data_IF_792623365311
#
_entry.id   IF_792623365311
#
_cell.length_a   1.000
_cell.length_b   1.000
_cell.length_c   1.000
_cell.angle_alpha   90.00
_cell.angle_beta   90.00
_cell.angle_gamma   90.00
#
_symmetry.space_group_name_H-M   'P 1'
#
loop_
_entity.id
_entity.type
_entity.pdbx_description
1 polymer ?
#
# COMPACT_ATOMS: atom_id res chain seq x y z
N UNK A 1 4.68 33.28 6.87
CA UNK A 1 2.87 33.34 6.71
C UNK A 1 2.83 32.30 5.62
N UNK A 2 1.77 31.28 5.03
CA UNK A 2 1.36 31.10 4.40
C UNK A 2 -0.16 31.43 3.78
N UNK A 3 -0.12 31.99 2.49
CA UNK A 3 -1.05 32.80 2.08
C UNK A 3 -2.02 32.00 1.73
N UNK A 4 -3.28 32.69 1.46
CA UNK A 4 -4.79 31.93 1.28
C UNK A 4 -4.47 31.10 0.02
N UNK A 5 -3.98 31.59 -1.11
CA UNK A 5 -3.95 31.29 -2.58
C UNK A 5 -2.72 29.71 -2.67
N UNK A 6 -1.92 30.58 -1.92
CA UNK A 6 -0.42 29.29 -1.73
C UNK A 6 -1.58 27.89 -1.06
N UNK A 7 -2.47 27.95 0.00
CA UNK A 7 -3.31 26.83 0.67
C UNK A 7 -3.71 26.17 -0.55
N UNK A 8 -4.88 26.79 -0.77
CA UNK A 8 -5.84 26.45 -2.48
C UNK A 8 -5.36 26.20 -3.16
N UNK A 9 -4.38 26.26 -3.26
CA UNK A 9 -3.46 25.77 -4.68
C UNK A 9 -2.15 24.23 -4.29
N UNK A 10 -2.19 23.97 -3.24
CA UNK A 10 -2.08 23.03 -2.49
C UNK A 10 -3.20 22.02 -1.91
N UNK A 11 -4.15 22.32 -1.65
CA UNK A 11 -4.97 21.38 -0.98
C UNK A 11 -5.89 20.71 -2.44
N UNK A 12 -5.50 21.31 -4.03
CA UNK A 12 -6.40 21.52 -4.93
C UNK A 12 -5.07 19.98 -5.25
N UNK A 13 -3.98 19.82 -5.18
CA UNK A 13 -2.63 19.18 -5.74
C UNK A 13 -2.69 18.05 -4.82
N UNK A 14 -2.74 18.59 -3.60
CA UNK A 14 -3.38 17.47 -2.80
C UNK A 14 -4.53 16.29 -3.30
N UNK A 15 -5.48 16.76 -3.18
CA UNK A 15 -6.77 16.33 -3.24
C UNK A 15 -6.34 15.50 -4.48
N UNK A 16 -5.86 16.26 -6.03
CA UNK A 16 -5.64 15.46 -7.24
C UNK A 16 -4.76 14.50 -7.20
N UNK A 17 -3.63 14.23 -6.32
CA UNK A 17 -2.60 13.42 -6.64
C UNK A 17 -2.42 12.45 -5.56
N UNK A 18 -3.30 12.39 -4.25
CA UNK A 18 -2.71 11.68 -2.84
C UNK A 18 -3.30 10.35 -3.25
N UNK A 19 -4.26 9.92 -3.73
CA UNK A 19 -4.32 8.38 -4.26
C UNK A 19 -3.56 7.47 -5.59
N UNK A 20 -3.08 8.60 -5.96
CA UNK A 20 -1.74 8.10 -7.27
C UNK A 20 -0.51 8.11 -6.41
N UNK A 21 -0.49 8.74 -5.41
CA UNK A 21 0.68 9.33 -4.85
C UNK A 21 1.00 7.53 -3.74
N UNK A 22 0.16 7.87 -2.89
CA UNK A 22 -0.19 6.64 -2.38
C UNK A 22 0.03 5.33 -2.83
N UNK A 23 -0.62 4.92 -4.06
CA UNK A 23 -0.61 3.80 -4.64
C UNK A 23 0.58 3.46 -4.85
N UNK A 24 1.31 4.49 -5.37
CA UNK A 24 2.70 4.25 -6.06
C UNK A 24 3.60 4.15 -5.10
N UNK A 25 3.61 4.89 -3.68
CA UNK A 25 4.79 4.61 -2.45
C UNK A 25 4.10 3.26 -2.29
N UNK A 26 2.90 2.82 -1.95
CA UNK A 26 2.49 1.53 -1.23
C UNK A 26 2.96 0.20 -2.25
N UNK A 27 2.86 0.05 -3.34
CA UNK A 27 3.96 -0.72 -5.19
C UNK A 27 5.21 -0.79 -4.87
N UNK A 28 6.02 0.30 -4.47
CA UNK A 28 7.04 0.54 -5.14
C UNK A 28 8.15 0.82 -3.10
N UNK A 29 7.13 0.91 -2.02
CA UNK A 29 8.39 0.92 -0.51
C UNK A 29 8.07 -0.77 -0.22
N UNK A 30 9.57 -1.29 0.33
CA UNK A 30 9.60 -3.03 0.98
C UNK A 30 9.29 -2.63 2.14
N UNK A 31 8.56 -1.66 2.77
CA UNK A 31 8.19 -2.09 4.41
C UNK A 31 6.68 -0.89 4.16
N UNK A 32 5.84 -1.51 4.58
CA UNK A 32 4.61 -0.81 4.86
C UNK A 32 4.13 0.14 5.78
N UNK A 33 5.06 0.25 6.72
CA UNK A 33 5.08 1.41 7.92
C UNK A 33 6.17 2.39 7.32
N UNK A 34 6.58 2.57 6.81
CA UNK A 34 7.05 3.54 6.40
C UNK A 34 6.66 4.18 4.96
N UNK A 35 5.23 3.98 4.68
CA UNK A 35 4.72 4.10 3.62
C UNK A 35 4.29 5.35 4.01
N UNK A 36 3.42 5.78 5.30
CA UNK A 36 2.43 6.90 5.43
C UNK A 36 3.97 8.41 5.68
N UNK A 37 5.39 7.73 6.44
CA UNK A 37 6.68 8.45 6.34
C UNK A 37 6.48 9.17 4.85
N UNK A 38 6.52 8.29 3.98
CA UNK A 38 7.58 9.33 2.85
C UNK A 38 6.05 9.60 2.19
N UNK A 39 4.92 9.43 2.20
CA UNK A 39 4.16 10.18 1.67
C UNK A 39 4.00 11.04 2.35
N UNK A 40 4.16 11.94 3.28
CA UNK A 40 3.73 13.11 4.32
C UNK A 40 4.91 13.83 3.61
N UNK A 41 6.66 13.09 3.63
CA UNK A 41 7.57 13.94 3.06
C UNK A 41 7.35 14.32 1.56
N UNK A 42 6.59 13.59 0.54
CA UNK A 42 6.06 14.21 -0.41
C UNK A 42 5.70 15.42 -0.27
N UNK A 43 4.39 15.40 0.65
CA UNK A 43 3.32 16.73 0.76
C UNK A 43 4.25 17.71 1.03
N UNK A 44 4.85 17.67 1.89
CA UNK A 44 6.31 18.33 2.86
C UNK A 44 7.07 19.29 1.74
N UNK A 45 7.57 18.22 1.10
CA UNK A 45 8.48 19.35 0.48
C UNK A 45 7.67 19.72 -1.14
N UNK A 46 6.55 19.33 -1.26
CA UNK A 46 5.42 19.58 -2.52
C UNK A 46 5.13 21.29 -1.70
N UNK A 47 4.67 21.59 -0.38
CA UNK A 47 4.70 22.69 0.03
C UNK A 47 5.72 23.68 -0.03
N UNK A 48 6.92 23.38 0.52
CA UNK A 48 8.16 23.99 0.29
C UNK A 48 8.48 24.85 -1.22
N UNK A 49 8.12 23.84 -1.93
CA UNK A 49 8.45 24.18 -3.69
C UNK A 49 6.76 24.69 -4.23
N UNK A 50 5.75 24.95 -3.65
CA UNK A 50 4.12 24.99 -4.44
C UNK A 50 4.48 26.47 -5.14
N UNK A 51 4.96 27.48 -4.91
CA UNK A 51 4.85 28.84 -5.20
C UNK A 51 5.68 28.83 -6.62
N UNK A 52 6.42 27.74 -7.49
CA UNK A 52 7.20 28.01 -8.26
C UNK A 52 6.96 26.61 -8.95
N UNK A 53 5.22 26.13 -8.65
CA UNK A 53 5.43 25.41 -9.55
C UNK A 53 3.76 25.52 -10.62
N UNK A 54 3.81 24.97 -11.52
CA UNK A 54 2.44 25.72 -12.71
C UNK A 54 1.64 24.32 -12.22
N UNK A 55 0.72 24.51 -12.30
CA UNK A 55 -0.74 23.68 -11.77
C UNK A 55 -1.10 22.84 -12.66
N UNK A 56 -0.97 23.74 -14.01
CA UNK A 56 -1.13 22.44 -15.47
C UNK A 56 -0.51 20.90 -15.12
N UNK A 57 0.45 21.31 -14.68
CA UNK A 57 2.00 19.86 -14.87
C UNK A 57 1.85 19.49 -13.37
N UNK A 58 0.86 19.94 -12.52
CA UNK A 58 1.48 20.09 -11.18
C UNK A 58 1.21 18.17 -10.47
N UNK A 59 0.14 17.59 -10.88
CA UNK A 59 0.09 16.21 -10.41
C UNK A 59 1.74 15.05 -11.04
N UNK A 60 2.12 15.48 -12.23
CA UNK A 60 3.26 14.95 -13.01
C UNK A 60 4.48 15.38 -11.90
N UNK A 61 4.26 16.82 -11.19
CA UNK A 61 5.51 16.92 -10.88
C UNK A 61 5.50 16.82 -9.30
N UNK A 62 3.84 15.85 -8.71
CA UNK A 62 4.14 15.66 -7.44
C UNK A 62 4.18 14.39 -7.74
N UNK A 63 4.26 13.37 -8.58
CA UNK A 63 4.52 12.04 -8.80
C UNK A 63 6.21 11.72 -9.13
N UNK A 64 7.13 13.19 -9.80
CA UNK A 64 8.13 13.12 -9.38
C UNK A 64 8.84 13.08 -8.27
N UNK A 65 8.03 14.06 -7.09
CA UNK A 65 8.45 14.50 -6.28
C UNK A 65 8.56 12.59 -4.87
N UNK A 66 7.62 11.72 -5.22
CA UNK A 66 6.95 10.70 -4.91
C UNK A 66 8.56 9.55 -4.90
N UNK A 67 8.97 9.43 -6.50
CA UNK A 67 9.81 8.78 -6.82
C UNK A 67 10.99 9.07 -6.52
N UNK A 68 11.42 10.45 -6.15
CA UNK A 68 12.68 11.00 -5.85
C UNK A 68 12.31 10.72 -4.01
N UNK A 69 11.46 10.87 -3.54
CA UNK A 69 11.31 10.01 -1.89
C UNK A 69 11.32 8.11 -1.75
N UNK A 70 10.86 7.91 -2.81
CA UNK A 70 11.05 6.51 -2.84
C UNK A 70 12.88 6.05 -2.97
N UNK A 71 13.24 6.32 -4.20
CA UNK A 71 14.29 6.38 -4.22
C UNK A 71 15.72 6.97 -3.04
N UNK A 72 15.24 7.81 -2.26
CA UNK A 72 16.21 8.25 -0.95
C UNK A 72 15.98 7.16 0.14
N UNK A 73 14.27 6.30 -0.05
CA UNK A 73 14.31 5.66 1.07
C UNK A 73 15.01 4.16 0.97
N UNK A 74 15.34 4.09 -0.61
CA UNK A 74 16.11 3.16 -0.98
C UNK A 74 17.31 3.33 -0.65
N UNK A 75 17.70 4.10 -0.97
CA UNK A 75 19.70 4.31 -1.14
C UNK A 75 19.93 4.40 0.31
N UNK A 76 18.94 5.10 1.25
CA UNK A 76 19.29 4.92 2.70
C UNK A 76 19.26 3.52 3.55
N UNK A 77 17.99 2.70 2.83
CA UNK A 77 17.91 1.23 3.56
C UNK A 77 19.12 0.59 2.83
N UNK A 78 19.50 0.85 1.76
CA UNK A 78 20.84 0.06 1.09
C UNK A 78 21.79 0.20 1.81
N UNK A 79 22.34 1.39 1.88
CA UNK A 79 23.07 1.62 2.75
C UNK A 79 23.26 0.67 4.38
N UNK A 80 22.31 0.76 4.99
CA UNK A 80 21.87 0.12 6.25
C UNK A 80 21.79 -1.40 6.07
N UNK A 81 20.99 -1.76 5.08
CA UNK A 81 21.40 -3.34 4.54
C UNK A 81 22.60 -3.97 4.05
N UNK A 82 23.94 -3.07 3.99
CA UNK A 82 25.13 -3.65 3.44
C UNK A 82 25.82 -3.88 5.09
N UNK A 83 25.44 -3.62 6.24
CA UNK A 83 25.55 -3.86 7.56
C UNK A 83 24.18 -5.60 7.83
N UNK A 84 23.31 -5.45 7.11
CA UNK A 84 22.93 -6.95 7.45
C UNK A 84 22.48 -7.80 6.14
N UNK A 85 23.73 -7.93 5.35
CA UNK A 85 23.54 -8.93 4.29
C UNK A 85 23.64 -10.62 4.94
N UNK A 86 22.35 -10.92 5.54
CA UNK A 86 22.23 -12.49 5.30
C UNK A 86 20.76 -12.68 5.95
N UNK A 87 19.64 -12.75 5.16
CA UNK A 87 18.74 -13.73 4.99
C UNK A 87 17.99 -13.24 3.63
N UNK A 88 17.80 -14.18 2.84
CA UNK A 88 16.72 -14.32 1.93
C UNK A 88 16.61 -16.01 1.56
N UNK A 89 15.95 -16.29 2.51
CA UNK A 89 15.42 -17.65 2.77
C UNK A 89 14.17 -17.97 2.95
N UNK A 90 13.28 -18.16 1.32
CA UNK A 90 11.98 -18.77 2.06
C UNK A 90 11.68 -19.42 0.49
N UNK A 91 11.92 -21.19 0.48
CA UNK A 91 11.38 -21.65 0.18
C UNK A 91 9.55 -21.73 -0.07
N UNK A 92 8.93 -21.72 -1.50
CA UNK A 92 7.60 -21.55 -1.60
C UNK A 92 6.97 -22.80 -1.69
N UNK A 93 6.10 -23.20 -0.54
CA UNK A 93 5.53 -24.77 -0.75
C UNK A 93 4.45 -24.80 -1.87
N UNK A 94 4.24 -24.67 -2.81
CA UNK A 94 3.55 -25.11 -3.94
C UNK A 94 1.98 -25.80 -3.74
N UNK A 95 2.14 -26.07 -2.55
CA UNK A 95 1.12 -27.23 -2.40
C UNK A 95 -0.45 -26.66 -1.35
N UNK A 96 -1.02 -25.51 -1.86
CA UNK A 96 -1.99 -25.28 -2.11
C UNK A 96 -3.27 -25.60 -3.68
N UNK A 97 -4.03 -26.57 -3.34
CA UNK A 97 -5.15 -26.68 -4.10
C UNK A 97 -6.16 -25.71 -3.53
N UNK A 98 -6.21 -24.57 -4.86
CA UNK A 98 -7.38 -22.95 -4.35
C UNK A 98 -8.63 -23.78 -5.28
N UNK A 99 -9.95 -23.72 -4.87
CA UNK A 99 -11.11 -23.91 -5.05
C UNK A 99 -11.34 -22.50 -6.59
N UNK A 100 -11.37 -23.19 -7.68
CA UNK A 100 -11.27 -21.69 -9.00
C UNK A 100 -12.90 -20.93 -8.72
N UNK A 101 -13.69 -20.96 -7.57
CA UNK A 101 -15.20 -20.52 -7.31
C UNK A 101 -15.18 -20.10 -6.08
N UNK A 102 -14.56 -18.77 -5.63
CA UNK A 102 -14.46 -17.77 -4.35
C UNK A 102 -15.49 -16.74 -4.61
N UNK A 103 -16.96 -16.94 -3.99
CA UNK A 103 -17.38 -16.00 -4.45
C UNK A 103 -17.12 -14.98 -3.09
N UNK A 104 -16.60 -13.56 -3.00
CA UNK A 104 -17.05 -12.71 -1.75
C UNK A 104 -18.24 -12.21 -1.90
N UNK A 105 -18.97 -12.94 -1.18
CA UNK A 105 -19.89 -12.01 -0.78
C UNK A 105 -19.88 -10.76 0.44
N UNK A 106 -20.38 -9.71 -0.07
CA UNK A 106 -20.50 -9.05 0.33
C UNK A 106 -21.07 -9.19 2.13
N UNK A 107 -19.93 -9.02 2.81
CA UNK A 107 -20.05 -8.86 4.42
C UNK A 107 -20.17 -6.88 4.11
N UNK A 108 -21.31 -6.39 5.20
CA UNK A 108 -20.80 -5.72 5.60
C UNK A 108 -20.04 -5.06 6.09
N UNK A 109 -18.58 -4.99 6.35
CA UNK A 109 -17.51 -4.02 6.80
C UNK A 109 -18.17 -3.27 7.39
N UNK A 110 -17.79 -3.39 9.12
CA UNK A 110 -18.16 -2.46 10.32
C UNK A 110 -16.62 -1.33 10.12
N UNK A 111 -16.22 0.20 10.41
CA UNK A 111 -15.23 1.01 10.44
C UNK A 111 -14.08 0.54 10.84
N UNK A 112 -14.93 -0.08 12.17
CA UNK A 112 -13.82 -0.95 13.19
C UNK A 112 -13.43 -1.81 12.55
N UNK A 113 -14.00 -2.87 11.98
CA UNK A 113 -13.62 -3.97 10.99
C UNK A 113 -12.51 -3.89 10.22
N UNK A 114 -12.58 -2.87 9.44
CA UNK A 114 -11.40 -1.84 8.54
C UNK A 114 -9.97 -1.85 9.28
N UNK A 115 -9.94 -0.72 10.53
CA UNK A 115 -8.82 -0.80 11.06
C UNK A 115 -8.51 -1.71 11.66
N UNK A 116 -9.11 -2.96 12.03
CA UNK A 116 -8.43 -3.95 12.30
C UNK A 116 -7.71 -5.02 11.42
N UNK A 117 -8.60 -4.57 10.71
CA UNK A 117 -7.98 -5.52 9.10
C UNK A 117 -6.75 -5.02 8.96
N UNK A 118 -6.43 -3.49 8.21
CA UNK A 118 -5.36 -2.96 8.24
C UNK A 118 -4.24 -3.04 8.99
N UNK A 119 -4.54 -3.16 10.23
CA UNK A 119 -3.69 -3.38 11.44
C UNK A 119 -2.75 -5.00 11.75
N UNK A 120 -4.16 -6.26 11.32
CA UNK A 120 -3.56 -7.54 10.67
C UNK A 120 -2.64 -7.24 9.48
N UNK A 121 -3.07 -6.84 8.77
CA UNK A 121 -2.35 -7.05 7.40
C UNK A 121 -1.14 -6.21 7.94
N UNK A 122 -1.05 -4.86 8.34
CA UNK A 122 0.80 -4.18 8.91
C UNK A 122 1.22 -5.45 9.23
N UNK A 123 0.81 -6.37 10.14
CA UNK A 123 1.81 -7.90 10.72
C UNK A 123 2.18 -8.49 10.09
N UNK A 124 1.28 -8.55 8.03
CA UNK A 124 2.14 -9.48 7.66
C UNK A 124 3.50 -9.24 6.65
N UNK A 125 3.59 -10.05 5.81
CA UNK A 125 4.73 -9.50 4.82
C UNK A 125 3.85 -8.34 3.68
N UNK A 126 4.50 -7.32 3.52
CA UNK A 126 4.90 -6.24 2.83
C UNK A 126 3.73 -6.70 1.44
N UNK A 127 4.52 -8.01 0.80
CA UNK A 127 3.62 -8.15 -0.13
C UNK A 127 2.34 -8.47 -0.27
N UNK A 128 1.33 -9.72 1.21
CA UNK A 128 0.47 -9.67 1.70
C UNK A 128 -0.50 -8.28 1.36
N UNK A 129 -0.04 -7.26 1.95
CA UNK A 129 -0.31 -5.90 2.23
C UNK A 129 -0.74 -5.66 0.91
N UNK A 130 0.09 -5.60 0.05
CA UNK A 130 -0.25 -4.87 -1.47
C UNK A 130 -0.72 -5.35 -2.15
N UNK A 131 -0.98 -6.57 -2.07
CA UNK A 131 -1.95 -7.71 -2.77
C UNK A 131 -3.25 -7.44 -2.26
N UNK A 132 -3.58 -6.88 -1.21
CA UNK A 132 -5.10 -6.82 -0.53
C UNK A 132 -5.25 -5.20 -0.80
N UNK A 133 -4.55 -4.61 -0.73
CA UNK A 133 -4.90 -3.05 -1.07
C UNK A 133 -5.15 -2.98 -2.74
N UNK A 134 -4.81 -3.39 -3.45
CA UNK A 134 -4.66 -3.20 -4.83
C UNK A 134 -6.09 -3.95 -5.45
N UNK A 135 -6.32 -5.38 -4.75
CA UNK A 135 -7.61 -5.46 -4.94
C UNK A 135 -9.02 -4.98 -4.30
N UNK A 136 -8.63 -5.02 -3.07
CA UNK A 136 -9.78 -4.45 -2.91
C UNK A 136 -9.99 -2.90 -2.63
N UNK A 137 -9.21 -2.33 -2.23
CA UNK A 137 -8.95 -0.59 -1.84
C UNK A 137 -9.32 -0.20 -3.79
N UNK A 138 -8.52 -0.64 -4.85
CA UNK A 138 -7.77 -0.16 -6.17
C UNK A 138 -9.14 -0.93 -6.82
N UNK A 139 -9.84 -2.04 -6.47
CA UNK A 139 -10.91 -2.77 -7.38
C UNK A 139 -10.13 -3.20 -8.67
N UNK A 140 -8.36 -4.11 -8.19
CA UNK A 140 -8.06 -4.39 -9.34
C UNK A 140 -8.24 -5.47 -9.44
N UNK A 141 -8.12 -6.05 -11.06
CA UNK A 141 -8.68 -7.78 -11.23
C UNK A 141 -7.17 -8.16 -10.57
N UNK A 142 -7.29 -9.78 -10.32
CA UNK A 142 -6.36 -10.63 -9.90
C UNK A 142 -4.72 -10.63 -11.23
N UNK A 143 -5.04 -10.64 -12.43
CA UNK A 143 -4.31 -10.16 -13.21
C UNK A 143 -3.21 -8.96 -13.44
N UNK A 144 -4.32 -7.80 -13.14
CA UNK A 144 -3.65 -6.85 -13.34
C UNK A 144 -2.49 -6.88 -11.86
N UNK A 145 -3.37 -6.75 -10.88
CA UNK A 145 -2.42 -7.22 -9.68
C UNK A 145 -0.97 -7.73 -9.41
N UNK A 146 -1.57 -9.14 -10.65
CA UNK A 146 0.06 -9.62 -10.91
C UNK A 146 1.03 -9.44 -11.57
N UNK A 147 0.32 -8.61 -12.72
CA UNK A 147 1.51 -7.36 -13.83
C UNK A 147 1.79 -6.57 -12.86
N UNK A 148 1.33 -5.55 -12.36
CA UNK A 148 2.09 -4.72 -11.23
C UNK A 148 2.89 -5.19 -10.51
N UNK A 149 2.48 -5.85 -9.69
CA UNK A 149 3.37 -6.63 -8.46
C UNK A 149 4.77 -7.21 -9.01
N UNK A 150 4.51 -8.17 -10.42
CA UNK A 150 5.35 -8.49 -10.75
C UNK A 150 5.86 -10.31 -10.04
N UNK A 151 4.44 -10.85 -9.65
CA UNK A 151 4.63 -12.40 -9.58
C UNK A 151 3.13 -13.05 -10.29
N UNK A 152 3.06 -14.25 -10.38
CA UNK A 152 1.96 -14.91 -10.92
C UNK A 152 0.67 -15.16 -10.48
N UNK A 153 -0.54 -14.78 -10.92
CA UNK A 153 -1.60 -14.86 -10.23
C UNK A 153 -2.27 -15.81 -9.48
N UNK A 154 -1.39 -17.13 -9.70
CA UNK A 154 -1.34 -18.13 -8.62
C UNK A 154 -0.82 -17.70 -7.23
N UNK A 155 0.30 -16.77 -7.03
CA UNK A 155 0.91 -16.01 -5.83
C UNK A 155 -0.35 -14.79 -5.45
N UNK A 156 -0.79 -14.53 -6.75
CA UNK A 156 -2.13 -13.32 -5.74
C UNK A 156 -3.28 -13.88 -5.04
N UNK A 157 -3.71 -15.13 -5.83
CA UNK A 157 -4.44 -15.89 -5.38
C UNK A 157 -4.16 -16.92 -3.76
N UNK A 158 -3.15 -17.18 -3.97
CA UNK A 158 -2.27 -17.96 -2.56
C UNK A 158 -2.78 -16.54 -1.45
N UNK A 159 -1.84 -15.60 -1.41
CA UNK A 159 -1.83 -14.11 -0.43
C UNK A 159 -3.49 -13.97 -0.52
N UNK A 160 -4.28 -13.87 -1.28
CA UNK A 160 -6.30 -13.62 -0.43
C UNK A 160 -6.40 -14.64 0.03
N UNK A 161 -6.63 -15.49 -0.61
CA UNK A 161 -7.09 -17.02 -0.12
C UNK A 161 -6.44 -17.10 1.76
N UNK A 162 -5.43 -17.71 1.51
CA UNK A 162 -4.86 -17.94 3.21
C UNK A 162 -4.86 -16.45 3.93
N UNK A 163 -4.66 -15.32 3.86
CA UNK A 163 -5.16 -14.37 4.60
C UNK A 163 -6.53 -14.09 5.15
N UNK A 164 -7.61 -14.70 3.66
CA UNK A 164 -8.88 -13.96 4.43
C UNK A 164 -8.62 -14.75 5.21
N UNK A 165 -8.90 -16.93 5.11
CA UNK A 165 -9.18 -17.96 5.99
C UNK A 165 -8.33 -17.20 7.35
N UNK A 166 -6.84 -16.93 7.60
CA UNK A 166 -6.56 -16.50 8.65
C UNK A 166 -7.40 -14.82 9.58
N UNK A 167 -8.03 -14.21 8.55
CA UNK A 167 -8.44 -13.04 8.91
C UNK A 167 -9.93 -13.63 9.73
N UNK A 168 -10.78 -14.37 8.54
CA UNK A 168 -11.84 -15.53 9.07
C UNK A 168 -11.93 -15.72 10.68
N UNK A 169 -10.64 -16.74 11.09
CA UNK A 169 -10.70 -17.52 12.44
C UNK A 169 -10.28 -16.14 13.40
N UNK A 170 -9.79 -15.36 12.87
CA UNK A 170 -9.33 -14.24 14.23
C UNK A 170 -10.51 -13.17 14.49
N UNK A 171 -10.81 -13.14 13.62
CA UNK A 171 -12.32 -12.12 13.34
C UNK A 171 -13.27 -12.90 14.31
N UNK A 172 -13.53 -14.28 13.92
CA UNK A 172 -14.98 -15.32 14.62
C UNK A 172 -14.36 -14.95 16.25
N UNK A 173 -12.78 -15.72 16.63
CA UNK A 173 -12.58 -15.45 18.11
C UNK A 173 -13.06 -14.41 18.71
N UNK A 174 -12.87 -12.72 17.57
CA UNK A 174 -13.08 -11.81 18.58
C UNK A 174 -15.15 -11.57 19.02
N UNK A 175 -15.25 -12.20 17.73
CA UNK A 175 -16.96 -12.53 18.00
C UNK A 175 -17.42 -13.36 18.68
N UNK A 176 -16.59 -13.94 19.61
CA UNK A 176 -16.84 -14.84 20.94
C UNK A 176 -16.51 -14.58 21.89
N UNK A 177 -15.33 -13.51 21.55
CA UNK A 177 -15.18 -12.95 23.20
C UNK A 177 -15.91 -11.34 23.55
N UNK A 178 -16.92 -10.55 22.97
CA UNK A 178 -17.87 -9.87 23.50
C UNK A 178 -18.92 -10.61 23.39
N UNK A 179 -19.88 -11.69 23.92
CA UNK A 179 -20.86 -12.00 24.19
C UNK A 179 -21.13 -12.34 25.78
#
# INVERSE_FOLDING_TARGET
>A
MIDQETLNKFDKLYNESYKNILKYVICNCSNVEDVEDIVQNVYVDLLKKINKINIDNGNAYVMGIAKNKVNEYYRFNYKVKLVNLFSIDEEFDMTCNIPDDFDLQDEFIKKEDIKFICDFLKGKKAIVFKVFYLYFYEDMSIKDVAGLLKISESNVKHYLYRTLNELKVVMKNRGDENV
#
